data_IF_729127016899
#
_entry.id   IF_729127016899
#
_cell.length_a   1.000
_cell.length_b   1.000
_cell.length_c   1.000
_cell.angle_alpha   90.00
_cell.angle_beta   90.00
_cell.angle_gamma   90.00
#
_symmetry.space_group_name_H-M   'P 1'
#
loop_
_entity.id
_entity.type
_entity.pdbx_description
1 polymer ?
#
# COMPACT_ATOMS: atom_id res chain seq x y z
N UNK A 1 23.92 9.81 -15.63
CA UNK A 1 24.04 9.79 -14.59
C UNK A 1 23.16 8.54 -13.97
N UNK A 2 23.41 7.90 -13.02
CA UNK A 2 22.39 6.73 -12.44
C UNK A 2 21.64 7.51 -11.65
N UNK A 3 20.66 6.49 -11.05
CA UNK A 3 19.38 6.65 -10.12
C UNK A 3 19.99 7.18 -8.84
N UNK A 4 19.79 7.54 -8.28
CA UNK A 4 19.70 8.02 -7.24
C UNK A 4 18.95 8.10 -6.09
N UNK A 5 18.40 7.07 -4.73
CA UNK A 5 17.43 7.56 -4.16
C UNK A 5 17.62 7.92 -2.59
N UNK A 6 16.93 8.66 -1.77
CA UNK A 6 17.18 8.98 -0.79
C UNK A 6 16.80 8.01 0.64
N UNK A 7 17.61 7.34 0.62
CA UNK A 7 18.24 6.25 2.11
C UNK A 7 17.36 6.65 3.10
N UNK A 8 16.50 6.39 3.61
CA UNK A 8 16.17 6.78 5.15
C UNK A 8 16.73 5.83 6.17
N UNK A 9 17.51 4.89 5.94
CA UNK A 9 18.08 3.99 7.08
C UNK A 9 19.96 4.37 7.30
N UNK A 10 20.47 5.07 6.12
CA UNK A 10 21.51 6.12 5.83
C UNK A 10 21.32 7.57 5.70
N UNK A 11 20.18 7.69 6.01
CA UNK A 11 19.44 9.06 6.21
C UNK A 11 20.72 10.03 4.63
N UNK A 12 20.49 9.78 3.34
CA UNK A 12 21.51 10.17 2.46
C UNK A 12 20.63 9.49 1.48
N UNK A 13 20.98 10.20 0.00
CA UNK A 13 20.93 10.10 -1.21
C UNK A 13 22.34 8.97 -1.57
N UNK A 14 22.02 8.00 -1.92
CA UNK A 14 22.76 6.93 -2.21
C UNK A 14 22.35 6.36 -4.00
N UNK A 15 23.43 5.88 -4.49
CA UNK A 15 23.30 5.17 -5.86
C UNK A 15 22.11 4.14 -5.70
N UNK A 16 21.44 4.05 -6.37
CA UNK A 16 20.29 2.42 -6.54
C UNK A 16 21.07 1.77 -7.32
N UNK A 17 21.14 0.44 -7.35
CA UNK A 17 21.56 -0.27 -7.35
C UNK A 17 20.65 -1.54 -6.94
N UNK A 18 19.90 -2.86 -7.64
CA UNK A 18 19.20 -3.49 -7.74
C UNK A 18 19.30 -4.91 -7.41
N UNK A 19 19.18 -5.58 -6.51
CA UNK A 19 19.66 -6.94 -6.34
C UNK A 19 19.79 -8.13 -7.18
N UNK A 20 18.72 -7.52 -8.02
CA UNK A 20 19.11 -8.64 -9.46
C UNK A 20 19.21 -7.65 -10.35
N UNK A 21 20.33 -8.08 -11.64
CA UNK A 21 20.10 -6.93 -12.16
C UNK A 21 19.24 -6.87 -13.40
N UNK A 22 18.82 -5.71 -13.85
CA UNK A 22 17.59 -5.35 -14.63
C UNK A 22 16.21 -5.39 -14.03
N UNK A 23 16.10 -5.85 -12.97
CA UNK A 23 15.02 -6.50 -11.99
C UNK A 23 14.87 -5.55 -10.80
N UNK A 24 13.56 -5.09 -10.52
CA UNK A 24 13.22 -4.23 -8.90
C UNK A 24 12.23 -4.55 -8.57
N UNK A 25 12.16 -5.29 -7.34
CA UNK A 25 10.75 -5.26 -6.19
C UNK A 25 10.95 -4.37 -5.55
N UNK A 26 9.69 -3.89 -5.28
CA UNK A 26 9.60 -3.10 -4.12
C UNK A 26 8.16 -2.98 -3.65
N UNK A 27 8.10 -2.39 -2.29
CA UNK A 27 6.37 -2.54 -1.18
C UNK A 27 6.07 -1.44 -1.10
N UNK A 28 5.40 -1.24 -1.38
CA UNK A 28 4.59 -0.08 -1.16
C UNK A 28 2.98 -0.37 -0.07
N UNK A 29 3.24 0.24 1.26
CA UNK A 29 1.91 0.40 1.92
C UNK A 29 0.99 0.85 1.18
N UNK A 30 -0.10 0.07 1.56
CA UNK A 30 -1.54 -0.10 0.95
C UNK A 30 -2.73 0.91 2.04
N UNK A 31 -3.70 0.65 1.57
CA UNK A 31 -4.64 1.33 2.63
C UNK A 31 -5.26 0.87 3.82
N UNK A 32 -5.63 1.26 5.04
CA UNK A 32 -6.51 0.67 5.75
C UNK A 32 -8.19 0.79 5.35
N UNK A 33 -8.91 -0.03 4.59
CA UNK A 33 -9.89 0.23 4.25
C UNK A 33 -11.26 0.39 4.79
N UNK A 34 -11.12 1.30 6.00
CA UNK A 34 -12.61 1.71 6.70
C UNK A 34 -13.70 3.05 6.23
N UNK A 35 -12.67 3.55 5.89
CA UNK A 35 -12.92 5.14 5.20
C UNK A 35 -12.63 5.49 3.23
N UNK A 36 -12.77 6.32 3.04
CA UNK A 36 -12.50 7.03 1.82
C UNK A 36 -11.30 7.28 2.68
N UNK A 37 -10.18 7.53 0.96
CA UNK A 37 -8.65 7.90 1.17
C UNK A 37 -8.74 9.35 1.02
N UNK A 38 -8.02 10.24 1.51
CA UNK A 38 -7.96 11.28 1.79
C UNK A 38 -6.97 11.85 0.82
N UNK A 39 -6.89 12.93 0.25
CA UNK A 39 -5.87 13.50 0.04
C UNK A 39 -4.37 12.92 -0.06
N UNK A 40 -4.29 13.33 1.31
CA UNK A 40 -2.79 13.10 1.98
C UNK A 40 -2.36 11.44 1.86
N UNK A 41 -3.48 10.70 2.56
CA UNK A 41 -3.37 9.04 1.56
C UNK A 41 -2.70 9.35 0.02
N UNK A 42 -3.76 9.34 -0.59
CA UNK A 42 -3.39 9.56 -2.10
C UNK A 42 -2.28 9.90 -2.67
N UNK A 43 -1.47 11.24 -2.10
CA UNK A 43 -0.09 12.02 -2.27
C UNK A 43 0.63 10.60 -2.34
N UNK A 44 0.83 9.58 -1.46
CA UNK A 44 1.98 8.83 -1.14
C UNK A 44 1.90 7.67 -2.72
N UNK A 45 0.29 7.25 -2.86
CA UNK A 45 0.01 6.25 -4.27
C UNK A 45 0.71 7.12 -5.70
N UNK A 46 0.69 8.09 -5.19
CA UNK A 46 1.18 9.17 -6.42
C UNK A 46 2.80 8.88 -6.68
N UNK A 47 3.36 9.04 -4.95
CA UNK A 47 4.76 9.01 -5.36
C UNK A 47 5.17 7.57 -5.60
N UNK A 48 4.85 6.58 -5.28
CA UNK A 48 4.30 5.17 -5.20
C UNK A 48 4.74 4.92 -6.98
N UNK A 49 3.89 5.32 -7.63
CA UNK A 49 3.55 5.29 -9.08
C UNK A 49 4.47 6.00 -9.94
N UNK A 50 4.47 7.55 -9.38
CA UNK A 50 6.30 7.79 -9.80
C UNK A 50 7.39 7.24 -9.88
N UNK A 51 7.56 6.67 -8.93
CA UNK A 51 8.52 5.64 -8.52
C UNK A 51 8.93 4.66 -9.69
N UNK A 52 7.47 3.63 -9.64
CA UNK A 52 7.13 2.31 -10.63
C UNK A 52 7.68 2.74 -12.02
N UNK A 53 6.88 4.11 -12.30
CA UNK A 53 6.83 4.62 -13.77
C UNK A 53 8.06 4.73 -14.20
N UNK A 54 8.90 5.48 -12.81
CA UNK A 54 10.37 6.06 -13.20
C UNK A 54 11.46 4.83 -13.58
N UNK A 55 11.18 3.63 -13.05
CA UNK A 55 11.71 2.43 -12.82
C UNK A 55 11.83 2.02 -14.26
N UNK A 56 10.14 1.96 -14.56
CA UNK A 56 10.30 1.16 -15.70
C UNK A 56 10.58 1.87 -17.01
N UNK A 57 10.96 3.61 -16.94
CA UNK A 57 11.29 4.18 -18.15
C UNK A 57 12.36 4.01 -17.88
N UNK A 58 13.46 3.51 -16.52
CA UNK A 58 14.64 3.91 -16.72
C UNK A 58 15.55 1.92 -17.03
N UNK A 59 14.49 1.27 -17.94
CA UNK A 59 14.25 0.18 -18.29
C UNK A 59 14.41 -1.28 -17.62
N UNK A 60 14.40 -1.14 -16.28
CA UNK A 60 13.83 -2.36 -15.46
C UNK A 60 12.32 -2.89 -15.45
N UNK A 61 12.38 -4.28 -15.45
CA UNK A 61 11.49 -5.00 -15.00
C UNK A 61 11.09 -4.45 -13.55
N UNK A 62 9.67 -3.99 -13.69
CA UNK A 62 9.41 -3.47 -11.92
C UNK A 62 8.12 -4.55 -11.59
N UNK A 63 8.68 -5.15 -10.05
CA UNK A 63 7.49 -5.85 -9.48
C UNK A 63 6.99 -4.85 -8.50
N UNK A 64 5.58 -4.42 -7.96
CA UNK A 64 5.33 -3.74 -7.41
C UNK A 64 4.14 -4.33 -6.54
N UNK A 65 4.31 -4.54 -5.58
CA UNK A 65 3.77 -4.97 -4.21
C UNK A 65 2.85 -3.95 -3.13
N UNK A 66 1.84 -4.28 -2.65
CA UNK A 66 1.01 -3.22 -1.85
C UNK A 66 0.11 -4.29 -1.34
N UNK A 67 0.18 -3.71 -0.06
CA UNK A 67 -0.89 -5.06 0.72
C UNK A 67 -2.75 -4.06 0.59
N UNK A 68 -3.66 -4.70 1.41
CA UNK A 68 -5.33 -3.50 1.53
C UNK A 68 -5.11 -4.55 3.19
N UNK A 69 -5.30 -3.45 4.36
CA UNK A 69 -5.18 -3.59 5.51
C UNK A 69 -7.03 -3.64 5.59
N UNK A 70 -7.27 -4.83 5.32
CA UNK A 70 -9.02 -5.56 5.21
C UNK A 70 -9.50 -5.61 6.60
N UNK A 71 -8.74 -6.19 8.21
CA UNK A 71 -8.80 -6.42 9.06
C UNK A 71 -7.87 -6.19 10.20
N UNK A 72 -8.00 -5.40 11.49
CA UNK A 72 -7.47 -5.20 12.45
C UNK A 72 -6.82 -3.62 12.29
N UNK A 73 -6.36 -2.99 12.83
CA UNK A 73 -5.79 -1.84 12.81
C UNK A 73 -6.00 -0.38 13.97
N UNK A 74 -5.92 -0.73 14.58
CA UNK A 74 -6.02 -0.11 16.21
C UNK A 74 -6.13 1.49 15.96
N UNK A 75 -6.90 2.10 16.72
CA UNK A 75 -6.69 3.79 16.73
C UNK A 75 -5.51 4.36 17.15
N UNK A 76 -4.80 3.39 18.39
CA UNK A 76 -3.83 3.79 18.68
C UNK A 76 -2.75 3.26 17.72
N UNK A 77 -1.25 4.11 17.93
CA UNK A 77 0.06 3.68 17.70
C UNK A 77 0.69 2.70 18.50
N UNK A 78 0.38 2.36 19.60
CA UNK A 78 0.10 1.56 20.57
C UNK A 78 -1.11 0.84 20.78
N UNK A 79 -0.87 -0.78 20.75
CA UNK A 79 -2.00 -1.73 21.05
C UNK A 79 -3.68 -1.08 22.02
N UNK A 80 -3.53 -0.05 22.06
CA UNK A 80 -4.58 0.80 22.47
C UNK A 80 -6.21 1.24 21.23
N UNK A 81 -6.83 1.33 21.82
CA UNK A 81 -8.33 1.55 20.88
C UNK A 81 -8.90 0.75 20.92
N UNK A 82 -9.75 1.74 19.50
CA UNK A 82 -10.96 0.55 19.17
C UNK A 82 -10.08 0.15 17.61
N UNK A 83 -10.90 -0.82 17.54
CA UNK A 83 -10.35 -1.45 15.74
C UNK A 83 -11.25 -0.66 14.86
N UNK A 84 -10.58 0.15 13.71
CA UNK A 84 -11.09 0.79 12.84
C UNK A 84 -12.02 0.33 11.87
N UNK A 85 -12.19 -0.62 11.54
CA UNK A 85 -12.67 -2.10 10.64
C UNK A 85 -14.05 -1.97 11.30
N UNK A 86 -13.56 -2.35 12.65
CA UNK A 86 -15.12 -3.26 13.49
C UNK A 86 -16.10 -1.91 13.80
N UNK A 87 -15.27 -0.68 14.37
CA UNK A 87 -16.28 0.67 14.77
C UNK A 87 -17.04 1.18 13.32
N UNK A 88 -16.55 1.01 11.92
CA UNK A 88 -17.47 1.20 10.79
C UNK A 88 -17.86 0.43 10.72
N UNK A 89 -17.74 -0.91 10.86
CA UNK A 89 -18.92 -2.20 10.91
C UNK A 89 -20.09 -1.51 11.21
N UNK A 90 -19.84 -1.29 12.56
CA UNK A 90 -21.15 -1.04 13.45
C UNK A 90 -22.20 -0.30 12.76
N UNK A 91 -21.02 1.27 13.08
CA UNK A 91 -22.03 2.37 12.65
C UNK A 91 -22.68 2.21 11.24
N UNK A 92 -22.46 1.37 10.22
CA UNK A 92 -23.20 1.10 8.88
C UNK A 92 -23.71 -0.24 8.83
N UNK A 93 -24.13 -0.76 9.78
CA UNK A 93 -24.49 -1.99 10.39
C UNK A 93 -24.52 -3.17 9.08
N UNK A 94 -23.27 -3.72 8.75
CA UNK A 94 -22.92 -4.42 7.79
C UNK A 94 -21.52 -4.85 8.21
N UNK A 95 -21.11 -6.40 7.97
CA UNK A 95 -20.12 -6.54 8.16
C UNK A 95 -18.73 -6.27 8.13
N UNK A 96 -17.37 -6.33 8.84
CA UNK A 96 -16.15 -5.87 8.54
C UNK A 96 -15.64 -6.46 6.98
N UNK A 97 -15.95 -7.80 6.11
CA UNK A 97 -15.75 -7.59 4.71
C UNK A 97 -16.49 -6.78 4.03
N UNK A 98 -17.67 -6.65 4.02
CA UNK A 98 -18.33 -5.76 3.45
C UNK A 98 -17.90 -4.44 3.16
N UNK A 99 -17.77 -3.45 4.40
CA UNK A 99 -17.06 -2.32 4.88
C UNK A 99 -15.19 -2.52 3.93
N UNK A 100 -14.72 -3.02 4.17
CA UNK A 100 -13.67 -3.72 3.84
C UNK A 100 -13.55 -3.58 1.77
N UNK A 101 -14.75 -4.26 1.35
CA UNK A 101 -14.77 -4.74 -0.08
C UNK A 101 -14.83 -3.50 -0.47
N UNK A 102 -16.15 -2.79 0.12
CA UNK A 102 -16.73 -1.16 -0.46
C UNK A 102 -15.55 -0.01 -0.56
N UNK A 103 -14.50 -0.38 0.77
CA UNK A 103 -13.92 0.77 0.47
C UNK A 103 -12.82 0.38 -0.33
N UNK A 104 -12.02 -0.89 -0.59
CA UNK A 104 -11.14 -1.14 -1.39
C UNK A 104 -11.41 -1.33 -2.91
N UNK A 105 -12.93 -1.16 -3.32
CA UNK A 105 -13.21 -0.78 -4.69
C UNK A 105 -13.44 0.86 -4.86
N UNK A 106 -13.85 1.63 -3.85
CA UNK A 106 -13.60 2.96 -3.66
C UNK A 106 -12.23 3.45 -4.02
N UNK A 107 -11.16 2.84 -3.19
CA UNK A 107 -9.54 3.09 -3.29
C UNK A 107 -9.34 3.04 -4.47
N UNK A 108 -9.66 1.97 -5.30
CA UNK A 108 -9.00 1.65 -7.11
C UNK A 108 -9.79 2.76 -7.93
N UNK A 109 -11.11 2.90 -7.71
CA UNK A 109 -11.75 3.71 -8.36
C UNK A 109 -10.81 5.38 -7.91
N UNK A 110 -10.36 5.63 -6.88
CA UNK A 110 -10.00 7.01 -6.84
C UNK A 110 -8.57 6.90 -7.24
N UNK A 111 -7.38 5.98 -7.05
CA UNK A 111 -6.55 5.82 -7.61
C UNK A 111 -6.43 5.79 -9.39
N UNK A 112 -7.18 5.00 -9.99
CA UNK A 112 -7.66 5.15 -11.46
C UNK A 112 -8.06 6.61 -11.92
N UNK A 113 -8.63 6.84 -11.41
CA UNK A 113 -9.26 8.63 -11.27
C UNK A 113 -7.80 9.30 -11.64
N UNK A 114 -6.90 9.11 -10.43
CA UNK A 114 -5.65 10.02 -10.73
C UNK A 114 -4.72 9.01 -11.48
N UNK A 115 -5.07 8.50 -12.28
CA UNK A 115 -4.37 7.39 -13.49
C UNK A 115 -3.14 7.28 -12.71
N UNK A 116 -3.23 6.39 -11.31
CA UNK A 116 -2.02 5.48 -11.03
C UNK A 116 -2.10 4.72 -11.57
N UNK A 117 -0.70 3.93 -11.71
CA UNK A 117 -1.09 2.66 -12.28
C UNK A 117 -1.35 1.24 -10.99
N UNK A 118 -2.17 0.55 -11.38
CA UNK A 118 -2.17 -0.85 -10.20
C UNK A 118 -1.12 -1.57 -9.82
N UNK A 119 -0.85 -2.15 -8.90
CA UNK A 119 0.13 -2.98 -8.47
C UNK A 119 0.26 -4.13 -9.41
N UNK A 120 1.66 -4.47 -9.14
CA UNK A 120 1.73 -5.96 -10.02
C UNK A 120 0.81 -7.08 -9.15
N UNK A 121 1.45 -6.66 -7.74
CA UNK A 121 0.44 -7.73 -6.64
C UNK A 121 -0.25 -6.81 -6.10
N UNK A 122 -1.68 -7.33 -5.11
CA UNK A 122 -2.04 -6.46 -4.45
C UNK A 122 -2.57 -8.07 -3.66
N UNK A 123 -2.26 -7.73 -2.20
CA UNK A 123 -2.40 -8.44 -1.12
C UNK A 123 -3.50 -8.22 -0.01
N UNK A 124 -4.20 -9.11 0.30
CA UNK A 124 -5.21 -8.41 1.81
C UNK A 124 -4.73 -9.06 3.08
N UNK A 125 -4.85 -8.83 4.01
CA UNK A 125 -4.46 -9.12 5.47
C UNK A 125 -5.04 -10.44 5.46
N UNK A 126 -6.35 -10.78 5.59
CA UNK A 126 -6.96 -11.42 5.95
C UNK A 126 -6.48 -13.06 4.73
N UNK A 127 -6.02 -12.71 3.67
CA UNK A 127 -5.30 -14.03 3.18
C UNK A 127 -4.43 -14.62 3.10
N UNK A 128 -3.39 -13.55 4.23
CA UNK A 128 -2.43 -14.18 5.02
C UNK A 128 -2.39 -14.31 6.55
N UNK A 129 -3.34 -14.67 6.71
CA UNK A 129 -3.16 -14.58 8.89
C UNK A 129 -2.48 -16.23 8.79
N UNK A 130 -2.42 -17.26 8.45
CA UNK A 130 -1.72 -18.43 8.32
C UNK A 130 -0.28 -18.13 7.95
N UNK A 131 0.37 -17.05 7.40
CA UNK A 131 1.94 -16.42 6.89
C UNK A 131 1.62 -16.04 8.13
N UNK A 132 1.56 -14.87 8.46
CA UNK A 132 1.83 -13.98 9.91
C UNK A 132 1.13 -15.01 11.01
N UNK A 133 1.12 -15.98 11.04
CA UNK A 133 1.27 -16.86 12.37
C UNK A 133 2.17 -17.70 12.33
N UNK A 134 2.51 -18.26 11.41
CA UNK A 134 4.11 -18.71 10.98
C UNK A 134 4.98 -17.68 11.08
N UNK A 135 5.36 -16.60 11.34
CA UNK A 135 6.22 -16.21 11.29
C UNK A 135 6.96 -16.38 12.91
#
# INVERSE_FOLDING_TARGET
MGLRLYNTLGRSLQAFEPITPGAVGFYGCGPTVYNYAHIGNLRAYVFDDVVARSLRYLGYEVKHVMNITDVGHLTGDDDSGEDKMVKTAAQRNKSVLEVAQFYTDAFFADTERLNIERPTVVCKATDHIADMIAL
#
